data_IF_016037495575
#
_entry.id   IF_016037495575
#
_cell.length_a   1.000
_cell.length_b   1.000
_cell.length_c   1.000
_cell.angle_alpha   90.00
_cell.angle_beta   90.00
_cell.angle_gamma   90.00
#
_symmetry.space_group_name_H-M   'P 1'
#
loop_
_entity.id
_entity.type
_entity.pdbx_description
1 polymer ?
#
# COMPACT_ATOMS: atom_id res chain seq x y z
N UNK A 1 13.57 -31.83 -9.90
CA UNK A 1 13.46 -30.42 -10.57
C UNK A 1 13.41 -30.07 -8.99
N UNK A 2 14.25 -29.07 -8.70
CA UNK A 2 14.18 -28.49 -6.97
C UNK A 2 13.93 -27.03 -7.30
N UNK A 3 13.06 -26.67 -6.30
CA UNK A 3 12.74 -24.84 -6.20
C UNK A 3 13.23 -24.26 -5.05
N UNK A 4 13.47 -23.39 -4.77
CA UNK A 4 13.92 -22.46 -3.98
C UNK A 4 13.22 -21.20 -4.02
N UNK A 5 12.92 -20.59 -2.57
CA UNK A 5 12.34 -19.46 -2.06
C UNK A 5 13.36 -18.32 -1.42
N UNK A 6 13.33 -16.98 -1.86
CA UNK A 6 14.06 -16.16 -1.68
C UNK A 6 12.71 -14.57 -0.69
N UNK A 7 13.62 -13.67 0.19
CA UNK A 7 13.24 -12.85 -0.04
C UNK A 7 12.67 -12.04 -1.41
N UNK A 8 12.01 -11.32 -1.17
CA UNK A 8 11.01 -10.02 -2.47
C UNK A 8 12.56 -9.61 -3.04
N UNK A 9 12.85 -9.11 -3.97
CA UNK A 9 13.79 -8.94 -5.13
C UNK A 9 15.25 -9.19 -4.70
N UNK A 10 15.27 -10.23 -3.95
CA UNK A 10 16.27 -10.76 -3.71
C UNK A 10 17.10 -11.34 -5.05
N UNK A 11 16.68 -11.78 -6.35
CA UNK A 11 16.42 -12.31 -7.26
C UNK A 11 16.40 -10.71 -8.30
N UNK A 12 16.41 -10.06 -8.31
CA UNK A 12 15.72 -8.49 -9.52
C UNK A 12 17.12 -8.93 -10.71
N UNK A 13 16.35 -8.79 -11.65
CA UNK A 13 16.56 -8.32 -13.05
C UNK A 13 16.74 -9.50 -13.52
N UNK A 14 16.34 -10.33 -13.03
CA UNK A 14 16.62 -12.11 -13.68
C UNK A 14 15.12 -12.96 -13.85
N UNK A 15 14.12 -12.77 -13.55
CA UNK A 15 12.95 -12.90 -13.75
C UNK A 15 12.32 -13.55 -15.04
N UNK A 16 11.81 -14.50 -15.68
CA UNK A 16 11.08 -14.99 -16.52
C UNK A 16 9.33 -15.62 -16.18
N UNK A 17 9.39 -15.79 -15.12
CA UNK A 17 8.00 -16.39 -14.77
C UNK A 17 7.51 -15.54 -13.22
N UNK A 18 6.12 -15.69 -13.19
CA UNK A 18 5.45 -15.53 -12.39
C UNK A 18 4.19 -16.54 -11.87
N UNK A 19 4.24 -16.92 -10.66
CA UNK A 19 3.46 -17.76 -10.12
C UNK A 19 2.43 -17.06 -9.23
N UNK A 20 1.20 -17.49 -9.46
CA UNK A 20 0.25 -16.73 -8.40
C UNK A 20 -0.46 -18.25 -7.31
N UNK A 21 -0.75 -17.95 -5.98
CA UNK A 21 -0.87 -18.57 -5.05
C UNK A 21 -2.44 -17.96 -4.92
N UNK A 22 -3.41 -18.57 -5.27
CA UNK A 22 -4.78 -18.47 -5.34
C UNK A 22 -5.43 -18.71 -4.63
N UNK A 23 -6.55 -17.73 -3.36
CA UNK A 23 -6.80 -18.17 -2.50
C UNK A 23 -8.54 -17.32 -3.13
N UNK A 24 -9.62 -18.25 -2.66
CA UNK A 24 -10.69 -18.31 -2.89
C UNK A 24 -11.66 -18.89 -1.85
N UNK A 25 -12.64 -17.79 -0.81
CA UNK A 25 -13.53 -18.33 0.22
C UNK A 25 -12.53 -19.24 1.19
N UNK A 26 -11.02 -19.08 1.27
CA UNK A 26 -10.36 -19.65 2.15
C UNK A 26 -9.50 -21.09 1.86
N UNK A 27 -9.89 -21.08 0.65
CA UNK A 27 -9.63 -22.40 -0.40
C UNK A 27 -8.53 -22.34 -1.00
N UNK A 28 -7.87 -23.03 -1.46
CA UNK A 28 -7.00 -22.76 -2.78
C UNK A 28 -7.40 -22.92 -4.15
N UNK A 29 -7.13 -21.89 -5.08
CA UNK A 29 -7.59 -22.14 -6.16
C UNK A 29 -6.64 -22.73 -7.06
N UNK A 30 -7.03 -23.41 -8.17
CA UNK A 30 -6.28 -24.04 -8.70
C UNK A 30 -6.91 -24.61 -10.22
N UNK A 31 -5.84 -24.28 -11.27
CA UNK A 31 -6.50 -24.48 -12.73
C UNK A 31 -5.95 -25.92 -13.36
N UNK A 32 -6.30 -26.31 -14.08
CA UNK A 32 -6.48 -27.91 -15.28
C UNK A 32 -6.01 -27.05 -16.54
N UNK A 33 -4.97 -27.54 -17.05
CA UNK A 33 -4.69 -27.56 -18.39
C UNK A 33 -5.95 -28.46 -18.85
N UNK A 34 -6.13 -28.17 -20.65
CA UNK A 34 -6.89 -29.34 -21.36
C UNK A 34 -6.04 -30.33 -21.89
N UNK A 35 -4.48 -30.53 -21.59
CA UNK A 35 -3.54 -31.46 -22.13
C UNK A 35 -3.44 -32.21 -21.01
N UNK A 36 -3.59 -31.69 -19.92
CA UNK A 36 -3.36 -32.09 -18.52
C UNK A 36 -4.29 -32.77 -17.48
N UNK A 37 -4.01 -33.64 -16.91
CA UNK A 37 -4.79 -34.35 -15.42
C UNK A 37 -4.55 -33.97 -14.22
N UNK A 38 -3.48 -33.20 -14.06
CA UNK A 38 -2.83 -32.59 -13.18
C UNK A 38 -3.17 -31.24 -12.94
N UNK A 39 -3.67 -31.08 -11.91
CA UNK A 39 -3.59 -28.95 -11.06
C UNK A 39 -2.31 -28.07 -11.08
N UNK A 40 -2.39 -26.86 -11.04
CA UNK A 40 -1.25 -26.11 -11.34
C UNK A 40 -1.87 -25.05 -10.45
N UNK A 41 -1.05 -23.80 -10.05
CA UNK A 41 -1.20 -22.62 -9.75
C UNK A 41 -1.26 -21.99 -10.78
N UNK A 42 -1.72 -20.39 -11.36
CA UNK A 42 -1.83 -19.98 -12.14
C UNK A 42 -0.24 -19.06 -12.41
N UNK A 43 -0.13 -18.64 -13.91
CA UNK A 43 1.08 -18.65 -13.83
C UNK A 43 1.55 -18.78 -15.18
N UNK A 44 2.73 -17.79 -15.66
CA UNK A 44 2.89 -18.28 -16.76
C UNK A 44 4.50 -17.09 -16.95
N UNK A 45 5.21 -16.77 -18.33
CA UNK A 45 5.90 -15.68 -19.03
C UNK A 45 5.51 -14.65 -18.57
N UNK A 46 7.08 -14.01 -18.08
CA UNK A 46 6.55 -12.00 -18.45
C UNK A 46 7.15 -12.14 -20.00
N UNK A 47 6.07 -11.13 -20.25
CA UNK A 47 6.03 -10.88 -21.65
C UNK A 47 7.16 -9.54 -21.88
N UNK A 48 7.41 -9.32 -23.28
CA UNK A 48 8.64 -8.42 -23.39
C UNK A 48 7.77 -7.11 -23.68
N UNK A 49 8.09 -6.46 -22.47
CA UNK A 49 7.82 -4.65 -21.59
C UNK A 49 6.73 -4.92 -20.66
N UNK A 50 6.53 -6.08 -20.52
CA UNK A 50 5.89 -6.48 -19.09
C UNK A 50 6.39 -6.27 -17.41
N UNK A 51 5.73 -6.06 -16.92
CA UNK A 51 6.05 -5.89 -15.15
C UNK A 51 5.61 -7.33 -15.15
N UNK A 52 6.45 -7.67 -13.57
CA UNK A 52 6.17 -9.44 -12.75
C UNK A 52 4.88 -8.92 -12.28
N UNK A 53 4.31 -7.66 -12.03
CA UNK A 53 2.88 -7.36 -11.27
C UNK A 53 1.71 -7.53 -12.77
N UNK A 54 1.96 -6.90 -13.93
CA UNK A 54 1.14 -6.97 -15.14
C UNK A 54 1.11 -8.29 -15.64
N UNK A 55 2.12 -9.23 -15.46
CA UNK A 55 2.40 -10.65 -16.30
C UNK A 55 1.00 -10.84 -15.12
N UNK A 56 1.25 -11.22 -13.92
CA UNK A 56 0.64 -11.60 -12.92
C UNK A 56 -1.01 -11.15 -13.04
N UNK A 57 -1.06 -10.08 -13.27
CA UNK A 57 -2.70 -9.75 -13.39
C UNK A 57 -3.35 -10.53 -14.61
N UNK A 58 -2.39 -10.46 -15.80
CA UNK A 58 -2.76 -11.53 -16.94
C UNK A 58 -3.12 -12.73 -16.78
N UNK A 59 -1.81 -13.88 -16.36
CA UNK A 59 -2.27 -14.76 -15.83
C UNK A 59 -3.06 -15.12 -15.21
N UNK A 60 -3.52 -14.27 -14.11
CA UNK A 60 -4.24 -14.65 -13.24
C UNK A 60 -5.56 -14.76 -13.74
N UNK A 61 -5.85 -13.90 -14.45
CA UNK A 61 -7.11 -13.67 -15.38
C UNK A 61 -7.67 -14.75 -16.74
N UNK A 62 -6.51 -14.98 -17.30
CA UNK A 62 -6.30 -15.88 -18.66
C UNK A 62 -6.52 -17.31 -18.02
N UNK A 63 -6.53 -17.96 -16.86
CA UNK A 63 -5.83 -19.11 -16.62
C UNK A 63 -7.02 -19.01 -15.12
N UNK A 64 -8.01 -18.46 -14.77
CA UNK A 64 -9.17 -18.31 -13.66
C UNK A 64 -10.17 -18.05 -14.03
N UNK A 65 -9.96 -16.59 -14.48
CA UNK A 65 -11.36 -16.00 -14.95
C UNK A 65 -11.45 -14.98 -14.18
N UNK A 66 -10.60 -14.45 -12.92
CA UNK A 66 -10.74 -13.73 -11.93
C UNK A 66 -10.89 -12.22 -12.33
N UNK A 67 -11.99 -11.81 -11.86
CA UNK A 67 -12.72 -10.68 -11.91
C UNK A 67 -12.51 -9.49 -10.53
N UNK A 68 -12.76 -10.07 -9.76
CA UNK A 68 -12.26 -8.96 -8.59
C UNK A 68 -11.58 -9.69 -7.42
N UNK A 69 -10.21 -9.42 -7.34
CA UNK A 69 -9.40 -9.86 -6.32
C UNK A 69 -8.21 -8.76 -6.03
N UNK A 70 -7.52 -9.15 -5.24
CA UNK A 70 -6.41 -8.31 -4.21
C UNK A 70 -5.34 -9.16 -5.00
N UNK A 71 -4.06 -8.62 -5.37
CA UNK A 71 -2.92 -9.41 -5.60
C UNK A 71 -1.72 -8.53 -5.31
N UNK A 72 -1.03 -9.46 -4.38
CA UNK A 72 0.32 -9.02 -3.89
C UNK A 72 1.19 -9.56 -3.66
N UNK A 73 2.84 -9.63 -4.18
CA UNK A 73 4.40 -10.28 -4.49
C UNK A 73 4.33 -10.22 -3.34
N UNK A 74 5.08 -11.62 -3.06
CA UNK A 74 4.66 -12.38 -1.98
C UNK A 74 6.62 -13.05 -1.81
N UNK A 75 7.20 -13.16 -2.45
CA UNK A 75 8.35 -13.77 -2.53
C UNK A 75 9.32 -14.28 -4.32
N UNK A 76 10.49 -13.83 -3.96
CA UNK A 76 11.33 -14.85 -5.26
C UNK A 76 11.14 -15.83 -5.11
N UNK A 77 11.44 -16.69 -6.54
CA UNK A 77 11.74 -17.96 -6.65
C UNK A 77 12.66 -18.54 -7.72
N UNK A 78 13.26 -19.52 -7.38
CA UNK A 78 14.46 -20.13 -8.76
C UNK A 78 13.83 -21.32 -8.72
N UNK A 79 13.51 -21.90 -9.77
CA UNK A 79 13.15 -23.96 -9.83
C UNK A 79 14.19 -24.04 -11.02
N UNK A 80 14.44 -25.20 -10.81
CA UNK A 80 15.36 -25.65 -11.97
C UNK A 80 16.05 -27.42 -11.77
N UNK A 81 17.24 -27.67 -12.24
CA UNK A 81 17.85 -29.11 -12.22
C UNK A 81 18.39 -28.90 -10.76
N UNK A 82 18.49 -29.95 -10.05
CA UNK A 82 19.12 -30.43 -8.89
C UNK A 82 20.65 -29.86 -8.67
N UNK A 83 21.64 -30.56 -9.95
CA UNK A 83 22.50 -29.47 -9.96
C UNK A 83 23.01 -27.79 -10.24
N UNK A 84 21.65 -27.37 -9.47
CA UNK A 84 21.52 -25.65 -9.88
C UNK A 84 22.44 -24.96 -11.30
N UNK A 85 22.75 -26.10 -12.27
CA UNK A 85 23.28 -25.37 -13.90
C UNK A 85 22.41 -25.10 -14.96
N UNK A 86 20.92 -25.52 -14.69
CA UNK A 86 19.76 -24.93 -15.25
C UNK A 86 18.35 -24.67 -14.75
N UNK A 87 17.97 -23.51 -14.90
CA UNK A 87 16.78 -23.19 -14.15
C UNK A 87 16.51 -21.74 -14.18
N UNK A 88 15.32 -21.17 -14.05
CA UNK A 88 15.07 -19.76 -14.08
C UNK A 88 14.56 -19.46 -12.87
N UNK A 89 14.16 -18.02 -13.25
CA UNK A 89 13.51 -17.42 -11.75
C UNK A 89 12.28 -16.50 -11.88
N UNK A 90 11.66 -16.39 -10.76
CA UNK A 90 10.73 -15.76 -11.01
C UNK A 90 9.74 -15.30 -9.68
N UNK A 91 9.04 -14.53 -9.84
CA UNK A 91 8.40 -13.55 -8.92
C UNK A 91 6.75 -14.56 -8.42
N UNK A 92 6.52 -14.55 -7.17
CA UNK A 92 5.43 -15.04 -6.48
C UNK A 92 4.30 -14.43 -6.28
N UNK A 93 3.20 -14.25 -6.60
CA UNK A 93 2.32 -13.45 -6.09
C UNK A 93 1.32 -14.38 -5.08
N UNK A 94 0.46 -13.71 -4.59
CA UNK A 94 -0.78 -14.51 -3.70
C UNK A 94 -1.89 -13.35 -4.09
N UNK A 95 -2.92 -14.25 -4.60
CA UNK A 95 -4.53 -13.71 -5.34
C UNK A 95 -5.24 -14.22 -3.72
N UNK A 96 -6.40 -13.26 -3.37
CA UNK A 96 -7.50 -13.30 -2.73
C UNK A 96 -8.67 -12.95 -3.95
N UNK A 97 -8.89 -13.98 -4.20
CA UNK A 97 -10.10 -13.74 -5.23
C UNK A 97 -11.78 -13.87 -4.53
N UNK A 98 -12.18 -12.57 -5.16
CA UNK A 98 -14.03 -12.37 -4.30
C UNK A 98 -14.68 -12.57 -5.19
N UNK A 99 -14.63 -12.95 -6.82
CA UNK A 99 -15.35 -12.99 -7.86
C UNK A 99 -14.57 -13.73 -8.97
N UNK A 100 -15.05 -15.02 -9.55
CA UNK A 100 -14.59 -15.27 -10.81
C UNK A 100 -15.60 -14.82 -11.67
N UNK A 101 -15.54 -14.24 -12.98
CA UNK A 101 -16.10 -14.43 -14.13
C UNK A 101 -16.48 -15.84 -15.02
N UNK A 102 -16.49 -15.85 -16.01
CA UNK A 102 -16.50 -17.16 -17.33
C UNK A 102 -14.94 -17.31 -17.56
N UNK A 103 -14.31 -18.15 -17.84
CA UNK A 103 -13.17 -18.84 -17.69
C UNK A 103 -12.89 -18.02 -19.31
N UNK A 104 -11.99 -17.59 -19.51
CA UNK A 104 -11.34 -17.29 -20.90
C UNK A 104 -11.10 -18.23 -21.77
N UNK A 105 -11.25 -18.15 -23.03
CA UNK A 105 -10.61 -18.98 -24.28
C UNK A 105 -9.36 -18.99 -24.03
N UNK A 106 -8.59 -20.16 -23.59
CA UNK A 106 -7.27 -20.30 -22.71
C UNK A 106 -6.78 -21.86 -23.37
N UNK A 107 -5.63 -22.20 -22.77
CA UNK A 107 -5.49 -23.41 -22.49
C UNK A 107 -5.80 -23.94 -21.65
N UNK A 108 -6.70 -23.56 -20.50
CA UNK A 108 -7.02 -23.94 -19.10
C UNK A 108 -8.71 -25.08 -19.51
N UNK A 109 -8.74 -25.71 -18.88
CA UNK A 109 -9.74 -26.44 -19.12
C UNK A 109 -10.97 -26.63 -17.93
N UNK A 110 -10.53 -26.18 -16.45
CA UNK A 110 -11.06 -25.95 -15.47
C UNK A 110 -10.65 -25.74 -14.85
N UNK A 111 -11.11 -24.47 -13.61
CA UNK A 111 -10.14 -24.54 -12.08
C UNK A 111 -11.09 -24.55 -10.45
N UNK A 112 -10.83 -24.92 -10.18
CA UNK A 112 -11.39 -25.76 -9.27
C UNK A 112 -10.89 -25.35 -7.78
N UNK A 113 -11.55 -25.44 -6.30
CA UNK A 113 -11.30 -25.18 -5.33
C UNK A 113 -10.79 -25.89 -4.48
N UNK A 114 -9.69 -26.30 -3.66
CA UNK A 114 -9.29 -27.49 -3.06
C UNK A 114 -9.03 -26.96 -1.18
N UNK A 115 -9.97 -27.83 -0.44
CA UNK A 115 -9.48 -27.67 1.04
C UNK A 115 -8.18 -28.25 1.21
N UNK A 116 -7.52 -28.88 0.57
CA UNK A 116 -6.06 -29.29 0.65
C UNK A 116 -5.64 -29.66 -0.40
N UNK A 117 -4.22 -29.20 -0.76
CA UNK A 117 -3.70 -29.21 -2.21
C UNK A 117 -3.40 -31.23 -2.52
N UNK A 118 -3.64 -31.43 -3.84
CA UNK A 118 -4.07 -32.70 -4.64
C UNK A 118 -2.79 -33.16 -4.57
N UNK A 119 -2.74 -34.12 -4.80
CA UNK A 119 -1.45 -35.26 -4.65
C UNK A 119 -1.00 -35.10 -6.06
N UNK A 120 -1.83 -34.93 -7.01
CA UNK A 120 -1.40 -34.68 -8.84
C UNK A 120 -1.43 -33.30 -9.21
N UNK A 121 -0.18 -32.50 -8.56
CA UNK A 121 0.51 -31.07 -9.07
C UNK A 121 0.89 -31.40 -10.31
N UNK A 122 0.89 -30.35 -11.91
CA UNK A 122 1.86 -30.41 -12.63
C UNK A 122 3.27 -30.05 -11.96
N UNK A 123 3.40 -29.03 -10.86
CA UNK A 123 4.71 -28.84 -10.76
C UNK A 123 5.20 -28.67 -9.00
N UNK A 124 4.63 -30.05 -8.71
CA UNK A 124 4.74 -30.31 -7.45
C UNK A 124 6.34 -29.26 -6.40
N UNK A 125 7.43 -29.78 -6.94
CA UNK A 125 8.26 -28.76 -5.88
C UNK A 125 8.11 -27.18 -5.54
N UNK A 126 8.02 -26.56 -7.27
CA UNK A 126 6.41 -25.41 -6.66
C UNK A 126 6.38 -25.38 -5.78
N UNK A 127 5.27 -25.80 -5.72
CA UNK A 127 3.68 -25.74 -5.40
C UNK A 127 4.01 -25.36 -3.40
N UNK A 128 5.00 -27.13 -3.29
CA UNK A 128 5.23 -27.47 -2.13
C UNK A 128 5.71 -26.28 -1.50
N UNK A 129 7.04 -25.90 -2.12
CA UNK A 129 7.92 -24.87 -1.68
C UNK A 129 7.31 -23.24 -1.01
N UNK A 130 6.51 -22.91 -2.21
CA UNK A 130 5.69 -21.80 -2.17
C UNK A 130 4.31 -21.60 -0.63
N UNK A 131 4.01 -22.94 -0.52
CA UNK A 131 2.95 -23.20 0.66
C UNK A 131 4.19 -23.39 1.71
N UNK A 132 5.45 -23.62 2.02
CA UNK A 132 6.09 -23.49 3.22
C UNK A 132 6.88 -22.09 3.38
N UNK A 133 7.26 -21.05 2.48
CA UNK A 133 7.50 -20.23 2.02
C UNK A 133 6.20 -19.23 2.64
N UNK A 134 5.24 -19.88 2.71
CA UNK A 134 3.99 -18.98 3.38
C UNK A 134 3.42 -18.97 4.81
N UNK A 135 3.94 -20.07 5.58
CA UNK A 135 3.99 -20.62 6.77
C UNK A 135 4.57 -19.30 7.75
N UNK A 136 5.76 -18.49 7.31
CA UNK A 136 6.51 -17.86 8.00
C UNK A 136 6.37 -16.60 7.30
N UNK A 137 5.88 -16.40 6.35
CA UNK A 137 5.98 -15.36 5.44
C UNK A 137 5.58 -13.89 6.26
N UNK A 138 5.92 -12.61 6.27
CA UNK A 138 5.48 -12.03 6.85
C UNK A 138 4.21 -11.23 6.38
N UNK A 139 3.66 -10.29 7.77
CA UNK A 139 2.28 -9.77 7.12
C UNK A 139 2.40 -8.85 6.40
N UNK A 140 1.97 -8.80 5.28
CA UNK A 140 1.79 -7.35 4.15
C UNK A 140 1.07 -6.53 3.85
N UNK A 141 1.56 -5.21 4.35
CA UNK A 141 0.31 -4.17 4.38
C UNK A 141 0.99 -2.93 3.26
N UNK A 142 -0.09 -2.70 2.68
CA UNK A 142 -0.19 -1.62 1.47
C UNK A 142 -0.40 -0.31 2.49
N UNK A 143 0.38 1.18 2.31
CA UNK A 143 0.33 2.13 2.96
C UNK A 143 -0.25 3.01 1.40
N UNK A 144 -1.67 3.22 1.85
CA UNK A 144 -2.48 4.36 0.91
C UNK A 144 -1.95 5.62 0.96
N UNK A 145 -1.12 6.34 0.64
CA UNK A 145 -0.61 7.38 0.76
C UNK A 145 0.33 7.77 -0.37
N UNK A 146 0.59 8.44 -1.73
CA UNK A 146 1.68 8.64 -1.68
C UNK A 146 2.59 10.24 -1.20
N UNK A 147 2.53 10.43 -0.21
CA UNK A 147 3.67 11.20 0.76
C UNK A 147 4.59 10.37 1.05
N UNK A 148 5.34 10.69 1.17
CA UNK A 148 6.75 10.00 1.42
C UNK A 148 6.86 9.39 3.19
N UNK A 149 6.61 11.42 3.86
CA UNK A 149 6.68 11.20 5.33
C UNK A 149 5.86 10.47 5.78
N UNK A 150 4.39 10.18 5.21
CA UNK A 150 3.39 8.98 6.08
C UNK A 150 4.00 7.96 5.76
N UNK A 151 4.55 7.86 4.42
CA UNK A 151 5.06 6.21 4.18
C UNK A 151 6.19 5.73 4.99
N UNK A 152 7.05 6.44 5.66
CA UNK A 152 8.26 6.67 6.07
C UNK A 152 8.08 6.47 7.76
N UNK A 153 6.86 7.14 8.28
CA UNK A 153 6.13 7.49 9.58
C UNK A 153 5.89 5.57 9.81
N UNK A 154 5.32 5.39 8.92
CA UNK A 154 4.76 3.92 8.74
C UNK A 154 5.78 2.60 9.14
N UNK A 155 6.85 3.09 8.36
CA UNK A 155 8.04 2.42 8.43
C UNK A 155 8.86 2.53 9.50
N UNK A 156 9.27 3.42 10.06
CA UNK A 156 9.73 3.94 11.54
C UNK A 156 8.77 3.01 12.93
N UNK A 157 7.52 3.06 12.36
CA UNK A 157 6.18 2.22 13.13
C UNK A 157 6.45 1.51 13.13
N UNK A 158 6.26 0.33 12.16
CA UNK A 158 6.37 -1.32 12.44
C UNK A 158 7.94 -1.52 12.17
N UNK A 159 8.89 -1.32 12.22
CA UNK A 159 10.13 -1.32 12.50
C UNK A 159 10.16 -2.43 13.40
N UNK A 160 11.17 -3.53 13.09
CA UNK A 160 11.14 -4.87 13.88
C UNK A 160 10.15 -5.83 14.29
N UNK A 161 8.55 -5.23 13.63
CA UNK A 161 7.94 -6.33 13.34
C UNK A 161 7.63 -7.16 12.39
N UNK A 162 7.18 -7.89 12.57
CA UNK A 162 7.05 -9.22 11.13
C UNK A 162 5.96 -8.97 10.14
N UNK A 163 6.31 -7.59 9.76
CA UNK A 163 5.31 -7.02 8.60
C UNK A 163 6.39 -6.73 7.38
N UNK A 164 5.99 -6.68 6.16
CA UNK A 164 6.28 -5.93 4.99
C UNK A 164 5.48 -5.06 4.77
N UNK A 165 6.36 -4.07 4.47
CA UNK A 165 5.16 -2.94 3.70
C UNK A 165 5.82 -2.29 2.02
N UNK A 166 4.45 -2.29 1.54
CA UNK A 166 4.11 -1.83 -0.10
C UNK A 166 3.48 -0.40 -0.17
N UNK A 167 4.43 0.30 -1.44
CA UNK A 167 3.62 1.86 -1.34
C UNK A 167 2.54 1.51 -2.53
N UNK A 168 1.79 2.51 -2.93
CA UNK A 168 0.98 2.28 -3.89
C UNK A 168 1.78 2.34 -4.91
N UNK A 169 3.15 2.92 -4.98
CA UNK A 169 4.01 2.68 -6.53
C UNK A 169 4.39 1.47 -6.60
N UNK A 170 4.86 0.19 -5.70
CA UNK A 170 4.87 -0.76 -5.79
C UNK A 170 4.13 -1.75 -6.41
N UNK A 171 2.73 -1.30 -5.91
CA UNK A 171 1.34 -1.84 -6.81
C UNK A 171 1.27 -2.05 -7.77
N UNK A 172 2.01 -0.75 -8.36
CA UNK A 172 1.72 0.46 -9.78
C UNK A 172 0.05 1.49 -9.62
N UNK A 173 0.02 1.57 -8.26
CA UNK A 173 -1.34 2.05 -7.92
C UNK A 173 -1.60 3.95 -8.44
N UNK A 174 -2.08 4.51 -9.25
CA UNK A 174 -1.75 5.44 -9.42
C UNK A 174 -3.23 6.75 -9.84
N UNK A 175 -4.20 5.91 -8.89
CA UNK A 175 -5.49 6.95 -8.69
C UNK A 175 -5.54 6.73 -7.10
N UNK A 176 -6.31 8.05 -6.60
CA UNK A 176 -6.34 7.97 -5.42
C UNK A 176 -7.79 8.35 -5.55
N UNK A 177 -8.64 8.21 -4.05
CA UNK A 177 -10.29 8.56 -3.89
C UNK A 177 -10.21 10.28 -3.68
N UNK A 178 -11.33 10.81 -3.94
CA UNK A 178 -11.68 11.84 -3.86
C UNK A 178 -12.10 11.53 -1.88
N UNK A 179 -11.47 12.52 -1.65
CA UNK A 179 -11.74 13.01 -0.23
C UNK A 179 -12.86 13.84 0.44
N UNK A 180 -13.87 13.45 0.63
CA UNK A 180 -15.57 13.42 0.52
C UNK A 180 -15.97 14.13 1.72
N UNK A 181 -14.52 13.39 3.41
CA UNK A 181 -15.06 13.36 4.36
C UNK A 181 -15.21 14.62 5.03
N UNK A 182 -15.77 14.87 6.05
CA UNK A 182 -16.03 16.12 7.18
C UNK A 182 -15.09 16.14 7.89
N UNK A 183 -14.08 15.09 8.28
CA UNK A 183 -13.24 14.55 9.60
C UNK A 183 -12.36 14.05 8.93
N UNK A 184 -11.05 13.75 9.53
CA UNK A 184 -9.93 13.34 9.12
C UNK A 184 -10.19 11.41 9.31
N UNK A 185 -10.88 10.81 10.45
CA UNK A 185 -11.39 9.95 10.60
C UNK A 185 -11.90 9.37 9.72
N UNK A 186 -13.15 9.78 8.44
CA UNK A 186 -14.08 9.94 7.41
C UNK A 186 -12.88 9.62 5.80
N UNK A 187 -11.75 10.70 5.96
CA UNK A 187 -10.94 10.99 4.84
C UNK A 187 -9.73 9.43 5.03
N UNK A 188 -9.88 9.11 6.71
CA UNK A 188 -8.74 8.02 6.62
C UNK A 188 -9.73 6.55 6.06
N UNK A 189 -10.74 6.88 6.20
CA UNK A 189 -11.45 5.53 6.21
C UNK A 189 -11.97 5.42 4.48
N UNK A 190 -11.98 6.76 3.93
CA UNK A 190 -12.74 6.88 2.92
C UNK A 190 -11.29 6.26 2.24
N UNK A 191 -10.21 5.87 2.29
CA UNK A 191 -8.79 6.28 1.65
C UNK A 191 -8.57 4.46 1.78
N UNK A 192 -8.56 3.91 3.02
CA UNK A 192 -8.44 2.51 2.76
C UNK A 192 -9.65 1.43 2.29
N UNK A 193 -10.94 2.15 2.73
CA UNK A 193 -12.10 1.42 1.64
C UNK A 193 -11.41 1.54 -0.06
N UNK A 194 -10.95 2.76 -0.57
CA UNK A 194 -10.51 2.73 -1.82
C UNK A 194 -9.31 1.86 -2.12
N UNK A 195 -8.53 1.88 -1.56
CA UNK A 195 -6.99 0.83 -1.03
C UNK A 195 -7.66 -0.27 -0.76
N UNK A 196 -8.47 -1.02 -0.16
CA UNK A 196 -8.61 -2.56 0.48
C UNK A 196 -9.18 -3.30 -1.18
N UNK A 197 -9.50 -2.63 -2.37
CA UNK A 197 -9.56 -3.26 -3.92
C UNK A 197 -8.06 -3.91 -4.11
N UNK A 198 -7.13 -3.52 -3.77
CA UNK A 198 -5.81 -3.89 -4.01
C UNK A 198 -5.32 -5.08 -2.90
N UNK A 199 -5.07 -4.52 -1.56
CA UNK A 199 -4.54 -5.19 -0.61
C UNK A 199 -5.50 -5.80 0.38
N UNK A 200 -5.89 -7.09 1.01
CA UNK A 200 -6.45 -7.18 2.23
C UNK A 200 -6.24 -6.33 3.43
N UNK A 201 -4.77 -6.04 3.64
CA UNK A 201 -4.14 -5.07 4.63
C UNK A 201 -3.96 -4.29 4.07
N UNK A 202 -4.35 -2.55 4.57
CA UNK A 202 -4.32 -1.32 4.61
C UNK A 202 -4.05 -0.53 5.24
N UNK A 203 -3.42 0.17 5.44
CA UNK A 203 -3.43 1.55 6.64
C UNK A 203 -3.26 3.00 5.50
N UNK A 204 -4.23 3.63 5.71
CA UNK A 204 -4.33 5.01 5.46
C UNK A 204 -4.13 5.60 6.27
N UNK A 205 -3.45 6.75 6.50
CA UNK A 205 -3.81 8.31 7.54
C UNK A 205 -3.89 9.66 7.02
N UNK A 206 -5.22 10.09 7.36
CA UNK A 206 -5.18 11.76 7.07
C UNK A 206 -4.76 12.68 7.83
N UNK A 207 -4.73 13.68 7.87
CA UNK A 207 -4.11 14.91 8.66
C UNK A 207 -4.26 16.19 7.88
N UNK A 208 -4.58 16.66 9.83
CA UNK A 208 -4.78 18.35 9.50
C UNK A 208 -4.41 19.12 10.52
N UNK A 209 -3.95 20.07 10.08
CA UNK A 209 -3.49 21.51 10.77
C UNK A 209 -4.35 22.40 11.50
N UNK A 210 -4.08 22.80 12.81
CA UNK A 210 -4.94 23.73 13.80
C UNK A 210 -4.50 24.61 14.50
N UNK A 211 -4.55 25.64 14.37
CA UNK A 211 -4.02 27.07 15.11
C UNK A 211 -4.72 26.64 16.24
N UNK A 212 -4.21 26.95 17.86
CA UNK A 212 -4.39 26.96 19.05
C UNK A 212 -5.00 28.21 18.61
N UNK A 213 -6.34 28.75 19.89
CA UNK A 213 -6.32 30.28 20.10
C UNK A 213 -7.73 30.32 19.20
N UNK A 214 -7.80 30.08 17.37
CA UNK A 214 -8.49 30.02 16.76
C UNK A 214 -9.74 29.21 16.84
N UNK A 215 -11.22 29.39 16.72
CA UNK A 215 -12.12 28.43 16.91
C UNK A 215 -12.21 27.49 15.17
N UNK A 216 -12.86 26.39 15.65
CA UNK A 216 -13.23 25.48 14.46
C UNK A 216 -13.46 26.02 13.36
N UNK A 217 -14.83 26.70 13.62
CA UNK A 217 -15.68 27.60 12.77
C UNK A 217 -15.08 28.78 12.07
N UNK A 218 -13.71 29.20 12.05
CA UNK A 218 -13.00 30.29 11.87
C UNK A 218 -12.65 30.18 10.54
N UNK A 219 -12.80 30.79 9.12
CA UNK A 219 -12.55 30.77 8.19
C UNK A 219 -10.88 30.72 7.85
N UNK A 220 -10.32 30.97 8.70
CA UNK A 220 -8.87 30.99 8.79
C UNK A 220 -8.52 29.98 9.43
N UNK A 221 -8.83 28.27 10.19
CA UNK A 221 -8.54 27.77 10.22
C UNK A 221 -7.98 26.48 9.30
N UNK A 222 -7.25 26.21 9.09
CA UNK A 222 -6.95 25.29 8.31
C UNK A 222 -7.68 23.81 8.20
N UNK A 223 -7.67 23.27 9.20
CA UNK A 223 -8.70 21.89 9.51
C UNK A 223 -7.86 20.96 8.78
N UNK A 224 -8.64 20.30 7.80
CA UNK A 224 -8.66 19.44 6.76
C UNK A 224 -7.78 19.98 5.54
N UNK A 225 -8.27 21.24 5.15
CA UNK A 225 -7.55 21.53 4.09
C UNK A 225 -6.36 22.81 4.00
N UNK A 226 -5.48 21.73 4.18
CA UNK A 226 -4.00 22.27 5.18
C UNK A 226 -3.56 23.10 3.33
N UNK A 227 -3.61 22.18 2.37
CA UNK A 227 -2.94 22.42 0.90
C UNK A 227 -4.08 22.98 -0.18
N UNK A 228 -5.72 23.64 0.89
CA UNK A 228 -6.63 23.89 -0.13
C UNK A 228 -7.42 24.67 1.03
N UNK A 229 -6.23 25.75 1.35
CA UNK A 229 -7.13 26.86 2.68
C UNK A 229 -8.31 27.77 2.09
N UNK A 230 -9.33 27.60 2.83
CA UNK A 230 -10.34 28.60 2.36
C UNK A 230 -10.95 27.95 0.72
N UNK A 231 -11.08 26.82 0.52
CA UNK A 231 -11.37 26.18 -0.79
C UNK A 231 -10.83 26.40 -1.94
N UNK A 232 -9.79 27.55 -1.95
CA UNK A 232 -8.76 27.88 -3.24
C UNK A 232 -8.15 26.28 -3.83
N UNK A 233 -7.91 26.52 -5.25
CA UNK A 233 -6.56 25.66 -5.79
C UNK A 233 -5.86 24.89 -5.12
N UNK A 234 -4.99 23.91 -5.06
CA UNK A 234 -4.54 23.55 -4.29
C UNK A 234 -3.00 23.85 -4.69
N UNK A 235 -2.14 24.16 -2.59
CA UNK A 235 -1.23 24.83 -3.23
C UNK A 235 -0.01 24.16 -3.05
N UNK A 236 1.12 24.54 -4.07
CA UNK A 236 2.37 24.07 -3.96
C UNK A 236 3.54 24.81 -2.96
N UNK A 237 4.49 24.23 -2.54
CA UNK A 237 5.24 24.04 -1.20
C UNK A 237 5.76 25.80 -1.30
N UNK A 238 5.99 26.26 -2.12
CA UNK A 238 6.16 27.56 -2.00
C UNK A 238 4.54 28.52 -1.57
N UNK A 239 3.93 28.24 -2.50
CA UNK A 239 2.23 29.24 -2.37
C UNK A 239 2.30 28.48 -0.76
N UNK A 240 2.74 27.46 -0.21
CA UNK A 240 1.78 27.12 1.32
C UNK A 240 2.50 27.77 2.16
N UNK A 241 4.40 28.19 2.17
CA UNK A 241 5.23 28.95 3.22
C UNK A 241 4.44 30.21 3.16
N UNK A 242 4.14 31.25 1.81
CA UNK A 242 3.65 32.42 1.27
C UNK A 242 2.33 32.47 1.90
N UNK A 243 1.24 31.78 1.84
CA UNK A 243 0.07 31.57 2.54
C UNK A 243 0.14 31.39 4.50
N UNK A 244 0.84 30.94 4.56
CA UNK A 244 1.18 30.59 6.26
C UNK A 244 1.86 31.46 7.17
N UNK A 245 3.16 31.83 6.16
CA UNK A 245 3.49 32.81 6.84
C UNK A 245 2.54 34.78 7.17
N UNK A 246 1.81 34.44 5.82
CA UNK A 246 0.94 35.79 6.10
C UNK A 246 -0.37 35.35 7.05
N UNK A 247 -0.64 34.33 6.82
CA UNK A 247 -1.31 34.25 8.47
C UNK A 247 -1.19 34.02 9.51
N UNK A 248 0.13 33.68 9.69
CA UNK A 248 1.13 33.68 11.17
C UNK A 248 0.90 35.16 11.36
N UNK A 249 1.54 36.09 10.46
CA UNK A 249 1.49 37.41 10.29
C UNK A 249 0.21 38.33 11.38
N UNK A 250 -0.61 37.64 10.32
CA UNK A 250 -2.06 38.65 10.99
C UNK A 250 -2.09 37.75 12.18
N UNK A 251 -2.00 36.78 12.41
CA UNK A 251 -2.42 36.11 14.12
C UNK A 251 -0.73 37.12 15.17
N UNK A 252 -0.38 37.84 14.31
CA UNK A 252 0.92 38.46 15.68
C UNK A 252 2.17 38.25 15.06
N UNK A 253 2.30 37.58 14.36
CA UNK A 253 3.46 36.89 14.08
C UNK A 253 4.35 35.63 14.35
N UNK A 254 3.37 34.81 15.09
CA UNK A 254 2.87 33.74 15.29
C UNK A 254 1.90 33.15 15.93
N UNK A 255 1.79 31.45 15.96
CA UNK A 255 0.64 30.93 16.02
C UNK A 255 1.03 29.68 16.41
N UNK A 256 0.05 29.34 17.70
CA UNK A 256 0.66 27.83 18.49
C UNK A 256 -0.12 26.94 17.16
N UNK A 257 -0.06 25.61 17.09
CA UNK A 257 -0.33 25.00 16.12
C UNK A 257 0.15 23.45 16.24
N UNK A 258 -0.89 22.68 16.02
CA UNK A 258 -0.32 20.99 16.21
C UNK A 258 -1.34 20.70 14.97
N UNK A 259 -0.22 19.26 14.60
CA UNK A 259 -0.96 18.45 13.57
C UNK A 259 -1.96 17.25 14.61
N UNK A 260 -3.27 17.01 14.01
CA UNK A 260 -4.21 15.90 14.36
C UNK A 260 -4.31 15.03 13.02
N UNK A 261 -3.90 13.99 13.57
CA UNK A 261 -3.85 12.72 12.64
C UNK A 261 -5.20 11.72 12.74
N UNK A 262 -5.78 11.47 11.71
CA UNK A 262 -6.59 10.03 12.02
C UNK A 262 -6.07 8.92 10.86
N UNK A 263 -5.78 7.76 11.15
CA UNK A 263 -5.56 6.37 10.38
C UNK A 263 -6.92 5.41 10.67
N UNK A 264 -6.71 4.95 8.95
CA UNK A 264 -7.21 3.90 9.08
C UNK A 264 -6.97 2.62 8.83
N UNK A 265 -7.03 1.59 9.43
CA UNK A 265 -6.42 0.08 9.29
C UNK A 265 -7.36 -0.90 8.89
N UNK A 266 -7.40 -1.36 7.77
CA UNK A 266 -8.69 -2.20 7.15
C UNK A 266 -7.35 -3.69 7.12
N UNK A 267 -8.15 -4.55 7.91
CA UNK A 267 -7.58 -5.90 7.75
C UNK A 267 -8.51 -7.17 7.29
N UNK A 268 -8.76 -8.12 6.25
CA UNK A 268 -9.38 -8.87 5.76
C UNK A 268 -10.86 -8.47 6.13
N UNK A 269 -11.15 -7.55 5.54
CA UNK A 269 -12.32 -6.60 4.67
C UNK A 269 -12.91 -5.77 6.06
N UNK A 270 -12.75 -6.27 7.78
CA UNK A 270 -12.49 -4.86 9.15
C UNK A 270 -11.83 -4.03 8.62
N UNK A 271 -12.45 -2.58 9.58
CA UNK A 271 -11.62 -1.20 9.04
C UNK A 271 -11.87 -0.86 10.59
N UNK A 272 -10.96 -0.67 11.12
CA UNK A 272 -10.63 0.11 13.04
C UNK A 272 -10.09 1.21 12.38
N UNK A 273 -10.56 2.75 13.44
CA UNK A 273 -9.89 4.00 13.19
C UNK A 273 -9.44 3.94 14.68
N UNK A 274 -8.57 4.84 14.28
CA UNK A 274 -6.86 5.23 15.08
C UNK A 274 -7.38 6.68 14.89
N UNK A 275 -8.10 7.44 15.75
CA UNK A 275 -8.13 8.89 15.50
C UNK A 275 -7.64 10.01 17.03
N UNK A 276 -6.27 10.91 16.79
CA UNK A 276 -5.96 11.45 17.90
C UNK A 276 -6.77 12.47 18.60
N UNK A 277 -7.35 13.14 19.63
CA UNK A 277 -7.81 13.66 20.82
C UNK A 277 -7.26 14.99 20.27
N UNK A 278 -7.93 16.47 20.34
CA UNK A 278 -7.40 17.61 20.40
C UNK A 278 -6.24 17.77 21.30
N UNK A 279 -6.84 17.31 22.60
CA UNK A 279 -5.67 17.43 23.85
C UNK A 279 -4.16 16.08 23.52
N UNK A 280 -4.39 15.51 22.64
CA UNK A 280 -3.20 14.55 22.64
C UNK A 280 -2.33 15.20 21.82
N UNK A 281 -2.99 15.87 20.22
CA UNK A 281 -2.21 16.26 19.79
C UNK A 281 -1.38 17.70 20.02
N UNK A 282 -2.39 18.51 20.75
CA UNK A 282 -2.13 19.79 21.22
C UNK A 282 -0.62 19.61 22.24
N UNK A 283 0.30 18.11 22.67
CA UNK A 283 0.45 18.04 23.73
C UNK A 283 2.36 18.13 22.63
N UNK A 284 2.37 18.13 21.44
CA UNK A 284 2.97 17.75 20.19
C UNK A 284 3.01 19.57 19.14
N UNK A 285 2.42 20.17 20.45
CA UNK A 285 2.55 21.87 20.04
C UNK A 285 3.28 22.70 19.19
N UNK A 286 3.41 23.02 18.28
CA UNK A 286 4.62 23.92 18.03
C UNK A 286 4.19 25.48 17.76
N UNK A 287 5.07 26.33 17.39
CA UNK A 287 4.94 27.83 17.13
C UNK A 287 5.06 27.65 15.46
N UNK A 288 3.80 28.12 14.69
CA UNK A 288 4.07 28.47 13.48
C UNK A 288 4.16 30.00 13.49
N UNK A 289 4.88 30.23 12.42
CA UNK A 289 5.71 31.74 11.91
C UNK A 289 5.32 32.42 11.04
N UNK A 290 5.85 33.72 11.26
CA UNK A 290 5.76 34.65 9.73
C UNK A 290 7.05 34.23 9.09
N UNK A 291 8.31 34.39 9.80
CA UNK A 291 9.84 34.09 8.85
C UNK A 291 9.85 33.04 8.85
N UNK A 292 9.89 32.56 7.34
CA UNK A 292 10.17 31.14 6.96
C UNK A 292 12.05 30.88 7.00
N UNK A 293 12.66 29.62 7.63
CA UNK A 293 14.00 29.37 8.00
C UNK A 293 14.68 29.36 6.08
N UNK A 294 15.05 29.46 5.33
CA UNK A 294 15.90 29.40 4.46
C UNK A 294 15.78 28.07 4.02
N UNK A 295 16.61 26.87 5.02
CA UNK A 295 16.19 25.37 5.15
C UNK A 295 14.79 25.23 4.26
N UNK A 296 14.85 24.03 3.45
CA UNK A 296 13.49 24.05 2.77
C UNK A 296 13.55 21.77 2.79
N UNK A 297 12.72 21.57 3.44
CA UNK A 297 12.27 20.26 2.79
C UNK A 297 11.28 19.79 2.09
N UNK A 298 11.70 18.64 1.07
CA UNK A 298 10.80 18.81 -0.27
C UNK A 298 9.48 17.78 1.07
N UNK A 299 8.51 17.96 -0.02
CA UNK A 299 6.74 17.66 0.80
C UNK A 299 6.59 18.12 2.28
N UNK A 300 7.55 19.23 3.12
CA UNK A 300 6.91 19.71 4.02
C UNK A 300 7.43 20.90 4.01
N UNK A 301 6.61 22.01 3.42
CA UNK A 301 6.79 23.39 3.25
C UNK A 301 6.22 23.79 4.50
N UNK A 302 5.82 23.22 5.62
CA UNK A 302 5.87 24.24 6.36
C UNK A 302 6.87 23.85 7.65
N UNK A 303 7.35 23.30 7.62
CA UNK A 303 8.63 23.08 8.61
C UNK A 303 9.92 24.20 8.72
N UNK A 304 9.75 25.28 7.55
CA UNK A 304 10.42 26.28 7.32
C UNK A 304 9.73 27.03 8.30
N UNK A 305 8.35 27.48 8.45
CA UNK A 305 7.40 28.39 9.22
C UNK A 305 7.60 27.38 11.12
N UNK A 306 7.92 26.02 11.06
CA UNK A 306 7.86 25.68 12.44
C UNK A 306 8.96 25.63 13.42
N UNK A 307 8.74 25.75 14.73
CA UNK A 307 9.36 26.24 15.76
C UNK A 307 9.02 25.34 16.68
N UNK A 308 10.22 24.73 17.31
CA UNK A 308 9.73 23.99 18.86
C UNK A 308 9.36 24.83 19.78
N UNK A 309 8.56 24.77 21.18
CA UNK A 309 8.13 25.62 22.20
C UNK A 309 9.61 26.20 22.73
N UNK A 310 10.68 25.35 22.55
CA UNK A 310 12.12 25.76 23.48
C UNK A 310 12.66 26.68 22.08
N UNK A 311 11.99 27.26 21.07
CA UNK A 311 12.25 28.13 20.19
C UNK A 311 13.22 27.05 19.11
N UNK A 312 13.80 26.07 19.04
CA UNK A 312 14.59 25.34 18.10
C UNK A 312 13.91 24.98 17.05
N UNK A 313 14.32 25.31 15.78
CA UNK A 313 13.63 24.38 14.00
C UNK A 313 13.66 23.41 14.39
N UNK A 314 12.74 22.83 13.79
CA UNK A 314 11.97 21.34 13.26
C UNK A 314 13.26 20.62 12.45
#
# INVERSE_FOLDING_TARGET
MICKTYPLHALEGSYKYVVILSHMNGHILLSRHKKRTTWETQGGHIEPGETPLQAAHRELFEESGATEYTLMPLCDYWAGSEDGLRGESGVVFTANIRKLGDLPESEMAEVQCFDVIPDNLTYPPITKEILRYMEDAPTRILIGTTNPSKVKLFADMLSGTHTQLFTLADLEIHSEPEETGSTLAENAEIKAAYYARYADNVICMDSGLYLDGLPLEDTRQPGLHVRTPGGCARLDDEQMIAYYSALAHELGGRALAYYMDAAAITKGGETVILAQTREEAAQKAFYLTDTADPRRRIGWPLDSLSFRLDGTHF
#
